data_IF_693617295750
#
_entry.id   IF_693617295750
#
_cell.length_a   1.000
_cell.length_b   1.000
_cell.length_c   1.000
_cell.angle_alpha   90.00
_cell.angle_beta   90.00
_cell.angle_gamma   90.00
#
_symmetry.space_group_name_H-M   'P 1'
#
loop_
_entity.id
_entity.type
_entity.pdbx_description
1 polymer ?
#
# COMPACT_ATOMS: atom_id res chain seq x y z
N UNK A 1 2.32 3.70 3.44
CA UNK A 1 2.27 2.96 4.36
C UNK A 1 2.83 1.79 3.14
N UNK A 2 2.68 2.24 1.87
CA UNK A 2 3.33 1.17 0.76
C UNK A 2 4.65 1.21 0.85
N UNK A 3 5.93 2.34 0.99
CA UNK A 3 7.07 2.16 1.22
C UNK A 3 7.27 1.03 2.29
N UNK A 4 6.84 1.18 3.32
CA UNK A 4 6.64 -0.16 4.62
C UNK A 4 6.14 -1.47 4.27
N UNK A 5 5.10 -1.62 3.40
CA UNK A 5 5.09 -3.26 2.91
C UNK A 5 6.20 -3.50 1.82
N UNK A 6 6.68 -2.83 1.02
CA UNK A 6 8.22 -2.78 -0.04
C UNK A 6 9.00 -3.56 1.33
N UNK A 7 9.46 -2.53 2.01
CA UNK A 7 10.30 -3.11 3.09
C UNK A 7 10.02 -4.32 3.86
N UNK A 8 8.95 -4.60 4.13
CA UNK A 8 8.81 -6.08 4.80
C UNK A 8 8.49 -7.15 3.76
N UNK A 9 8.33 -6.69 2.61
CA UNK A 9 8.10 -8.10 1.59
C UNK A 9 10.14 -7.90 1.08
N UNK A 10 11.00 -6.88 1.14
CA UNK A 10 12.25 -7.57 1.10
C UNK A 10 12.67 -7.87 1.90
N UNK A 11 12.27 -7.99 3.35
CA UNK A 11 12.98 -8.76 4.30
C UNK A 11 12.67 -9.97 4.19
N UNK A 12 11.56 -10.46 4.25
CA UNK A 12 10.87 -12.17 3.92
C UNK A 12 11.42 -12.19 2.60
N UNK A 13 12.06 -11.92 1.51
CA UNK A 13 12.42 -12.18 0.39
C UNK A 13 14.13 -12.46 0.93
N UNK A 14 14.52 -11.64 1.44
CA UNK A 14 16.26 -11.97 1.49
C UNK A 14 16.34 -13.25 3.17
N UNK A 15 15.10 -13.53 3.50
CA UNK A 15 14.93 -14.66 4.59
C UNK A 15 15.70 -14.28 5.91
N UNK A 16 15.25 -12.91 5.92
CA UNK A 16 16.09 -12.46 6.99
C UNK A 16 14.50 -12.34 8.02
N UNK A 17 13.26 -12.55 8.24
CA UNK A 17 12.15 -12.86 8.99
C UNK A 17 11.70 -14.42 8.27
N UNK A 18 11.02 -15.12 8.75
CA UNK A 18 10.36 -16.15 8.40
C UNK A 18 8.96 -16.27 7.92
N UNK A 19 8.58 -15.64 8.67
CA UNK A 19 7.07 -14.78 8.07
C UNK A 19 6.45 -13.14 8.67
N UNK A 20 5.44 -13.12 8.51
CA UNK A 20 4.89 -11.95 8.80
C UNK A 20 4.61 -11.65 10.11
N UNK A 21 4.37 -12.91 11.01
CA UNK A 21 4.74 -12.78 12.92
C UNK A 21 5.88 -12.48 13.39
N UNK A 22 6.93 -12.83 12.90
CA UNK A 22 8.50 -11.93 12.71
C UNK A 22 8.32 -10.71 12.96
N UNK A 23 7.63 -9.91 11.38
CA UNK A 23 8.02 -8.72 11.24
C UNK A 23 7.03 -8.18 12.11
N UNK A 24 5.56 -8.85 12.84
CA UNK A 24 5.36 -7.73 13.43
C UNK A 24 5.73 -8.29 15.40
N UNK A 25 6.47 -8.76 15.16
CA UNK A 25 7.19 -9.01 17.23
C UNK A 25 8.28 -7.88 16.94
N UNK A 26 9.00 -7.65 15.75
CA UNK A 26 9.94 -6.96 15.39
C UNK A 26 9.33 -5.35 15.40
N UNK A 27 8.45 -5.21 14.91
CA UNK A 27 7.91 -4.11 14.69
C UNK A 27 6.89 -3.26 15.68
N UNK A 28 7.09 -3.86 16.53
CA UNK A 28 5.75 -3.82 17.94
C UNK A 28 4.42 -3.25 17.60
N UNK A 29 4.18 -4.43 16.39
CA UNK A 29 2.72 -4.36 15.60
C UNK A 29 2.14 -5.76 15.74
N UNK A 30 0.57 -5.53 15.50
CA UNK A 30 0.06 -6.71 15.54
C UNK A 30 0.07 -7.54 14.19
N UNK A 31 -0.04 -8.83 14.09
CA UNK A 31 0.04 -9.78 12.77
C UNK A 31 -1.22 -8.73 11.64
N UNK A 32 -2.50 -8.43 12.21
CA UNK A 32 -3.33 -7.67 11.67
C UNK A 32 -2.50 -6.65 10.81
N UNK A 33 -2.13 -6.07 11.59
CA UNK A 33 -1.86 -4.33 10.97
C UNK A 33 -0.74 -5.23 9.60
N UNK A 34 0.28 -5.71 10.09
CA UNK A 34 1.21 -6.33 8.79
C UNK A 34 0.91 -6.79 7.93
N UNK A 35 -0.93 -7.79 8.16
CA UNK A 35 -1.19 -8.22 6.89
C UNK A 35 -1.64 -7.15 6.04
N UNK A 36 -2.52 -6.09 6.36
CA UNK A 36 -3.32 -4.64 5.93
C UNK A 36 -2.00 -4.11 5.51
N UNK A 37 -1.56 -3.25 5.89
CA UNK A 37 0.37 -2.87 5.32
C UNK A 37 0.68 -3.63 3.66
N UNK A 38 0.95 -4.79 4.23
CA UNK A 38 1.15 -5.71 2.90
C UNK A 38 0.60 -6.08 1.48
N UNK A 39 -0.77 -5.94 2.07
CA UNK A 39 -2.44 -5.93 1.37
C UNK A 39 -2.38 -4.42 0.08
N UNK A 40 -1.40 -3.66 0.60
CA UNK A 40 -1.27 -2.70 -0.56
C UNK A 40 0.07 -3.05 -1.75
N UNK A 41 0.29 -3.74 -1.96
CA UNK A 41 1.10 -4.83 -2.40
C UNK A 41 0.38 -5.30 -3.78
N UNK A 42 -0.62 -5.28 -3.33
CA UNK A 42 -1.47 -5.68 -4.32
C UNK A 42 -2.03 -4.93 -5.55
N UNK A 43 -1.81 -3.25 -5.19
CA UNK A 43 -2.12 -2.69 -6.12
C UNK A 43 -1.30 -2.35 -7.22
N UNK A 44 -1.94 -2.10 -8.55
CA UNK A 44 -1.14 -2.18 -9.41
C UNK A 44 0.09 -1.20 -9.80
N UNK A 45 1.02 -1.50 -10.93
CA UNK A 45 2.23 -0.42 -10.37
C UNK A 45 2.40 0.98 -10.63
N UNK A 46 1.35 1.11 -11.40
CA UNK A 46 1.42 2.63 -11.71
C UNK A 46 0.81 3.20 -10.79
N UNK A 47 -0.17 2.56 -9.90
CA UNK A 47 -0.24 3.61 -8.89
C UNK A 47 0.53 3.32 -7.65
N UNK A 48 1.45 2.60 -7.70
CA UNK A 48 2.58 2.83 -6.74
C UNK A 48 3.85 3.44 -7.17
N UNK A 49 4.16 3.64 -8.64
CA UNK A 49 4.64 4.91 -9.27
C UNK A 49 4.32 6.43 -8.69
N UNK A 50 2.70 6.27 -8.90
CA UNK A 50 2.51 7.72 -8.39
C UNK A 50 2.04 7.81 -7.48
N UNK A 51 2.20 7.39 -5.80
CA UNK A 51 2.06 7.23 -4.81
C UNK A 51 3.51 8.04 -4.31
N UNK A 52 4.77 7.16 -5.54
CA UNK A 52 5.70 7.71 -5.42
C UNK A 52 6.43 9.22 -5.34
N UNK A 53 5.77 9.38 -6.82
CA UNK A 53 5.84 10.50 -7.29
C UNK A 53 5.04 11.81 -6.48
N UNK A 54 3.78 11.64 -5.79
CA UNK A 54 3.36 12.90 -5.21
C UNK A 54 4.36 13.30 -4.12
N UNK A 55 4.21 15.00 -4.06
CA UNK A 55 4.72 15.95 -2.75
C UNK A 55 4.29 15.45 -1.27
N UNK A 56 5.25 15.61 -0.74
CA UNK A 56 4.63 14.91 0.44
C UNK A 56 3.76 15.82 1.32
N UNK A 57 3.25 16.75 0.86
CA UNK A 57 2.05 18.12 0.96
C UNK A 57 1.05 18.30 0.44
N UNK A 58 0.80 17.69 -0.56
CA UNK A 58 0.01 18.34 -1.22
C UNK A 58 -1.59 16.95 -0.79
N UNK A 59 -1.56 15.78 -0.89
CA UNK A 59 -2.63 14.65 -1.28
C UNK A 59 -2.11 13.93 -0.14
N UNK A 60 -0.58 13.75 0.96
CA UNK A 60 -1.05 12.51 1.77
C UNK A 60 -2.16 12.29 2.84
N UNK A 61 -2.62 13.12 3.12
CA UNK A 61 -4.02 13.05 4.16
C UNK A 61 -5.11 11.68 3.64
N UNK A 62 -5.32 11.74 2.62
CA UNK A 62 -6.19 10.81 2.15
C UNK A 62 -5.69 9.70 1.60
N UNK A 63 -4.01 9.59 1.37
CA UNK A 63 -3.83 8.10 1.22
C UNK A 63 -3.29 7.48 2.76
N UNK A 64 -4.13 7.67 3.17
CA UNK A 64 -3.76 6.30 4.34
C UNK A 64 -4.17 4.62 4.04
N UNK A 65 -4.07 3.73 4.39
CA UNK A 65 -3.83 2.15 4.34
C UNK A 65 -5.53 2.18 4.50
N UNK A 66 -6.28 2.70 5.20
CA UNK A 66 -7.60 2.74 5.60
C UNK A 66 -8.56 3.18 3.92
N UNK A 67 -8.05 3.95 3.26
CA UNK A 67 -8.30 5.05 2.09
C UNK A 67 -8.00 3.68 1.10
N UNK A 68 -6.75 3.81 0.85
CA UNK A 68 -5.87 2.49 -0.34
C UNK A 68 -6.58 1.52 -0.37
N UNK A 69 -6.83 0.81 0.99
CA UNK A 69 -7.20 -0.87 1.32
C UNK A 69 -8.51 -1.40 0.45
N UNK A 70 -9.56 -0.77 -0.01
CA UNK A 70 -10.68 -1.04 -0.93
C UNK A 70 -9.75 -1.04 -2.57
N UNK A 71 -9.24 0.37 -2.73
CA UNK A 71 -8.69 -0.08 -4.06
C UNK A 71 -7.52 -1.03 -4.24
N UNK A 72 -7.00 -1.55 -3.47
CA UNK A 72 -5.88 -2.48 -3.20
C UNK A 72 -6.87 -4.10 -3.25
N UNK A 73 -7.74 -4.07 -3.41
CA UNK A 73 -9.09 -5.17 -3.18
C UNK A 73 -9.71 -5.78 -4.76
N UNK A 74 -9.51 -4.46 -5.53
CA UNK A 74 -10.36 -4.37 -7.06
C UNK A 74 -8.95 -5.56 -8.14
N UNK A 75 -9.45 -6.42 -8.62
CA UNK A 75 -8.96 -7.27 -8.98
C UNK A 75 -9.00 -6.44 -10.67
N UNK A 76 -9.63 -5.71 -11.33
CA UNK A 76 -9.13 -5.06 -12.63
C UNK A 76 -8.50 -4.18 -12.46
N UNK A 77 -7.32 -3.54 -13.25
CA UNK A 77 -6.11 -2.77 -13.35
C UNK A 77 -7.27 -1.63 -13.35
N UNK A 78 -8.08 -1.42 -14.65
CA UNK A 78 -8.63 -0.20 -14.73
C UNK A 78 -10.00 0.12 -14.15
N UNK A 79 -10.19 -0.65 -13.08
CA UNK A 79 -10.57 -0.56 -11.74
C UNK A 79 -10.04 0.29 -10.75
N UNK A 80 -9.26 -0.83 -10.27
CA UNK A 80 -7.95 0.07 -9.39
C UNK A 80 -7.43 1.52 -9.87
N UNK A 81 -7.21 2.07 -10.99
CA UNK A 81 -6.66 3.21 -11.56
C UNK A 81 -7.70 4.15 -11.29
N UNK A 82 -9.26 4.25 -11.56
CA UNK A 82 -10.62 4.79 -11.54
C UNK A 82 -10.62 5.04 -10.25
N UNK A 83 -10.72 4.00 -9.22
CA UNK A 83 -10.96 4.03 -8.05
C UNK A 83 -9.64 5.23 -7.12
N UNK A 84 -8.64 4.77 -7.28
CA UNK A 84 -7.34 5.71 -7.26
C UNK A 84 -7.82 7.17 -7.47
N UNK A 85 -7.68 7.24 -8.72
CA UNK A 85 -7.95 8.86 -8.81
C UNK A 85 -9.01 9.79 -8.65
N UNK A 86 -10.10 8.67 -8.64
CA UNK A 86 -11.20 9.03 -7.38
C UNK A 86 -10.62 9.57 -6.59
N UNK A 87 -10.27 8.56 -5.58
CA UNK A 87 -9.57 8.95 -3.96
C UNK A 87 -9.16 10.17 -4.21
N UNK A 88 -7.82 10.34 -4.73
CA UNK A 88 -7.03 11.45 -4.80
C UNK A 88 -7.32 12.68 -5.65
N UNK A 89 -8.54 12.88 -6.31
CA UNK A 89 -9.56 13.77 -6.42
C UNK A 89 -9.26 14.56 -8.16
N UNK A 90 -8.39 13.04 -8.44
CA UNK A 90 -8.39 13.30 -10.31
C UNK A 90 -9.49 12.98 -10.79
N UNK A 91 -10.84 13.65 -10.70
CA UNK A 91 -11.82 13.64 -11.56
C UNK A 91 -11.07 13.86 -12.86
N UNK A 92 -11.53 13.02 -14.15
CA UNK A 92 -11.18 12.88 -15.62
C UNK A 92 -12.59 13.87 -15.97
N UNK A 93 -12.13 15.17 -15.96
CA UNK A 93 -13.34 15.92 -16.53
C UNK A 93 -13.54 15.93 -18.16
#
# INVERSE_FOLDING_TARGET
MLRKAIAWRAILDAGQAANQADIARREGVTRARVTQVMGLLRLVPEIHEHIFSMPKTIQRPALTELALRPVARLTGRDEQIAAFRTLIGETEG
#
